data_IF_515364889378
#
_entry.id   IF_515364889378
#
_cell.length_a   1.000
_cell.length_b   1.000
_cell.length_c   1.000
_cell.angle_alpha   90.00
_cell.angle_beta   90.00
_cell.angle_gamma   90.00
#
_symmetry.space_group_name_H-M   'P 1'
#
loop_
_entity.id
_entity.type
_entity.pdbx_description
1 polymer ?
#
# COMPACT_ATOMS: atom_id res chain seq x y z
N UNK A 1 54.58 16.57 34.27
CA UNK A 1 53.73 15.50 33.68
C UNK A 1 52.31 16.12 33.30
N UNK A 2 51.67 17.28 33.49
CA UNK A 2 50.14 17.77 33.36
C UNK A 2 49.74 17.37 31.99
N UNK A 3 50.64 17.15 30.65
CA UNK A 3 50.57 17.37 29.31
C UNK A 3 50.16 16.14 28.66
N UNK A 4 50.37 14.61 29.14
CA UNK A 4 50.33 13.52 28.81
C UNK A 4 48.34 12.92 28.79
N UNK A 5 47.84 13.24 30.09
CA UNK A 5 46.70 12.81 30.80
C UNK A 5 45.66 13.99 29.48
N UNK A 6 45.95 14.83 29.18
CA UNK A 6 44.59 15.55 28.55
C UNK A 6 44.43 15.62 27.36
N UNK A 7 45.08 14.48 26.73
CA UNK A 7 45.21 14.49 25.32
C UNK A 7 43.93 12.72 24.79
N UNK A 8 44.21 11.97 25.59
CA UNK A 8 43.06 11.36 25.42
C UNK A 8 41.61 11.50 25.92
N UNK A 9 41.73 12.03 26.78
CA UNK A 9 40.26 12.80 27.57
C UNK A 9 39.85 13.56 26.75
N UNK A 10 40.62 13.97 25.74
CA UNK A 10 39.81 15.18 24.75
C UNK A 10 38.79 14.33 23.63
N UNK A 11 40.47 13.12 23.32
CA UNK A 11 39.92 11.98 22.22
C UNK A 11 38.76 11.25 22.97
N UNK A 12 38.48 11.17 23.94
CA UNK A 12 37.11 10.34 24.97
C UNK A 12 36.15 11.42 24.34
N UNK A 13 35.99 12.16 24.88
CA UNK A 13 34.86 13.48 24.70
C UNK A 13 34.07 13.61 23.46
N UNK A 14 35.56 13.69 22.40
CA UNK A 14 35.15 13.89 21.31
C UNK A 14 34.15 12.71 20.58
N UNK A 15 34.80 11.60 20.77
CA UNK A 15 34.28 10.19 20.04
C UNK A 15 33.15 9.99 20.91
N UNK A 16 32.52 9.58 21.91
CA UNK A 16 31.29 10.07 22.68
C UNK A 16 30.19 11.12 22.46
N UNK A 17 30.92 11.97 22.08
CA UNK A 17 29.95 13.19 21.06
C UNK A 17 29.54 12.73 19.93
N UNK A 18 30.39 12.14 18.98
CA UNK A 18 30.35 11.92 17.79
C UNK A 18 29.27 10.68 18.16
N UNK A 19 29.34 9.82 19.05
CA UNK A 19 28.21 9.06 18.77
C UNK A 19 26.96 8.67 19.61
N UNK A 20 26.77 10.13 20.07
CA UNK A 20 25.28 10.72 20.93
C UNK A 20 24.91 11.36 19.45
N UNK A 21 25.73 11.87 18.46
CA UNK A 21 25.00 13.09 17.40
C UNK A 21 24.16 12.00 16.39
N UNK A 22 25.16 10.53 16.29
CA UNK A 22 24.20 9.51 15.31
C UNK A 22 22.89 9.13 15.46
N UNK A 23 22.58 9.01 17.10
CA UNK A 23 21.50 8.33 16.60
C UNK A 23 19.94 9.12 16.89
N UNK A 24 20.44 11.11 17.37
CA UNK A 24 19.84 11.71 17.64
C UNK A 24 18.40 12.38 16.66
N UNK A 25 18.32 11.95 15.49
CA UNK A 25 17.53 12.08 14.50
C UNK A 25 16.82 10.82 13.87
N UNK A 26 16.47 9.56 14.39
CA UNK A 26 15.83 8.61 14.38
C UNK A 26 14.75 8.36 14.19
N UNK A 27 14.04 9.30 15.21
CA UNK A 27 12.58 9.61 15.67
C UNK A 27 11.77 9.91 14.70
N UNK A 28 12.37 10.35 13.32
CA UNK A 28 11.91 10.68 12.54
C UNK A 28 11.49 9.19 11.44
N UNK A 29 11.95 8.55 11.59
CA UNK A 29 11.59 7.31 10.59
C UNK A 29 10.81 6.51 10.72
N UNK A 30 9.42 6.69 12.09
CA UNK A 30 8.49 6.30 12.26
C UNK A 30 7.35 7.26 11.65
N UNK A 31 7.12 7.67 10.78
CA UNK A 31 6.54 8.19 9.72
C UNK A 31 5.00 7.07 9.39
N UNK A 32 3.64 8.02 10.10
CA UNK A 32 2.33 7.94 9.97
C UNK A 32 2.31 8.47 8.46
N UNK A 33 1.58 8.17 7.55
CA UNK A 33 1.19 9.06 6.68
C UNK A 33 0.30 10.02 7.10
N UNK A 34 -0.08 11.30 7.14
CA UNK A 34 -0.23 12.59 7.42
C UNK A 34 -2.06 12.91 6.83
N UNK A 35 -2.37 12.22 5.67
CA UNK A 35 -3.09 12.06 4.42
C UNK A 35 -3.30 11.00 4.00
N UNK A 36 -4.51 9.83 4.41
CA UNK A 36 -5.09 9.06 4.06
C UNK A 36 -5.88 7.75 5.07
N UNK A 37 -6.54 7.24 4.88
CA UNK A 37 -6.89 6.05 5.81
C UNK A 37 -5.92 5.03 5.43
N UNK A 38 -5.10 4.56 6.54
CA UNK A 38 -3.82 3.68 6.64
C UNK A 38 -4.09 2.70 7.67
N UNK A 39 -2.89 1.17 7.15
CA UNK A 39 -3.93 0.46 8.70
C UNK A 39 -3.94 0.55 9.68
N UNK A 40 -3.18 1.38 10.43
CA UNK A 40 -3.51 1.70 11.85
C UNK A 40 -4.59 2.71 12.29
N UNK A 41 -5.24 3.40 11.40
CA UNK A 41 -6.73 4.09 11.36
C UNK A 41 -7.46 3.15 10.93
N UNK A 42 -7.33 2.26 10.07
CA UNK A 42 -8.48 1.41 9.85
C UNK A 42 -8.52 0.22 10.55
N UNK A 43 -8.02 -0.22 10.95
CA UNK A 43 -7.74 -1.12 11.77
C UNK A 43 -8.04 -0.88 12.97
N UNK A 44 -8.20 0.12 13.93
CA UNK A 44 -8.42 1.05 15.37
C UNK A 44 -9.93 0.33 15.60
N UNK A 45 -11.05 0.32 14.42
CA UNK A 45 -12.62 0.48 14.63
C UNK A 45 -12.84 -0.24 13.90
N UNK A 46 -13.27 -1.43 14.71
CA UNK A 46 -14.26 -2.29 14.34
C UNK A 46 -14.78 -2.43 12.89
N UNK A 47 -15.77 -0.76 12.53
CA UNK A 47 -16.95 -0.69 11.60
C UNK A 47 -15.97 -0.92 10.50
N UNK A 48 -14.97 -0.16 10.62
CA UNK A 48 -13.94 0.25 9.44
C UNK A 48 -13.40 -1.21 9.14
N UNK A 49 -12.64 -2.22 9.76
CA UNK A 49 -12.30 -3.72 9.36
C UNK A 49 -13.47 -4.51 8.94
N UNK A 50 -14.32 -4.00 9.18
CA UNK A 50 -15.94 -4.88 8.42
C UNK A 50 -16.18 -4.63 7.14
N UNK A 51 -16.11 -2.87 7.11
CA UNK A 51 -16.36 -1.98 5.82
C UNK A 51 -15.24 -2.87 4.60
N UNK A 52 -13.91 -2.96 5.47
CA UNK A 52 -12.69 -3.05 4.64
C UNK A 52 -13.21 -4.87 4.30
N UNK A 53 -13.97 -5.34 5.11
CA UNK A 53 -14.19 -7.11 4.49
C UNK A 53 -14.87 -6.99 3.75
N UNK A 54 -16.18 -6.25 3.79
CA UNK A 54 -16.82 -5.85 2.94
C UNK A 54 -16.68 -6.04 1.15
N UNK A 55 -15.60 -4.65 1.48
CA UNK A 55 -14.82 -4.52 -0.30
C UNK A 55 -14.34 -5.89 -0.45
N UNK A 56 -13.53 -6.09 0.39
CA UNK A 56 -12.41 -7.64 -0.11
C UNK A 56 -13.78 -8.28 -1.26
N UNK A 57 -14.66 -9.01 -0.32
CA UNK A 57 -16.09 -9.83 -1.11
C UNK A 57 -16.82 -9.01 -2.38
N UNK A 58 -17.02 -7.51 -2.23
CA UNK A 58 -17.31 -7.06 -3.44
C UNK A 58 -16.50 -7.03 -4.52
N UNK A 59 -15.40 -6.46 -4.81
CA UNK A 59 -14.52 -6.90 -5.49
C UNK A 59 -13.84 -7.83 -6.41
N UNK A 60 -14.97 -9.22 -6.10
CA UNK A 60 -14.99 -10.18 -7.13
C UNK A 60 -15.77 -9.83 -7.95
N UNK A 61 -17.33 -9.27 -7.88
CA UNK A 61 -18.36 -9.18 -8.56
C UNK A 61 -18.78 -7.55 -8.93
N UNK A 62 -17.86 -6.30 -8.69
CA UNK A 62 -18.25 -5.14 -8.73
C UNK A 62 -16.98 -4.52 -9.21
N UNK A 63 -16.96 -3.56 -10.14
CA UNK A 63 -15.52 -3.13 -10.56
C UNK A 63 -15.40 -1.66 -9.56
N UNK A 64 -16.51 -1.16 -9.06
CA UNK A 64 -16.46 0.28 -8.54
C UNK A 64 -17.20 0.55 -6.91
N UNK A 65 -17.43 1.50 -6.63
CA UNK A 65 -18.07 2.52 -5.54
C UNK A 65 -19.37 2.41 -5.83
N UNK A 66 -19.51 3.26 -7.23
CA UNK A 66 -20.72 3.65 -7.74
C UNK A 66 -21.57 2.73 -9.01
N UNK A 67 -22.49 2.36 -8.92
CA UNK A 67 -23.28 1.16 -10.05
C UNK A 67 -23.87 2.82 -11.03
N UNK A 68 -24.45 2.34 -12.12
CA UNK A 68 -23.92 1.04 -12.85
C UNK A 68 -22.45 1.36 -13.33
N UNK A 69 -21.92 2.99 -13.22
CA UNK A 69 -20.61 3.60 -13.38
C UNK A 69 -20.63 4.75 -12.69
N UNK A 70 -19.51 5.23 -12.71
CA UNK A 70 -18.90 6.20 -12.06
C UNK A 70 -17.52 6.55 -11.23
N UNK A 71 -17.75 5.80 -10.99
CA UNK A 71 -15.77 5.65 -9.78
C UNK A 71 -15.49 4.06 -9.96
N UNK A 72 -14.61 3.85 -11.12
CA UNK A 72 -14.65 2.25 -11.26
C UNK A 72 -12.95 2.36 -10.46
N UNK A 73 -12.64 1.34 -9.92
CA UNK A 73 -11.60 0.81 -9.10
C UNK A 73 -10.31 1.01 -10.22
N UNK A 74 -10.08 0.11 -11.39
CA UNK A 74 -9.19 0.78 -12.30
C UNK A 74 -9.25 1.44 -13.46
N UNK A 75 -8.82 2.68 -13.43
CA UNK A 75 -8.59 3.54 -14.40
C UNK A 75 -8.37 3.39 -15.88
N UNK A 76 -8.58 3.27 -17.24
CA UNK A 76 -8.35 2.77 -18.38
C UNK A 76 -8.76 1.87 -19.03
N UNK A 77 -9.67 1.13 -18.63
CA UNK A 77 -10.66 -0.40 -19.21
C UNK A 77 -11.74 0.62 -18.52
N UNK A 78 -13.26 0.07 -19.22
CA UNK A 78 -14.29 0.01 -18.79
C UNK A 78 -14.57 -0.53 -17.88
N UNK A 79 -15.60 -0.09 -17.11
CA UNK A 79 -15.94 -0.53 -15.42
C UNK A 79 -16.85 -1.92 -15.93
N UNK A 80 -17.12 -1.96 -17.41
CA UNK A 80 -17.56 -3.59 -17.33
C UNK A 80 -16.91 -4.62 -18.08
N UNK A 81 -15.38 -4.02 -18.28
CA UNK A 81 -14.32 -4.86 -18.19
C UNK A 81 -13.50 -5.27 -17.26
N UNK A 82 -13.19 -4.30 -15.73
CA UNK A 82 -12.60 -4.39 -14.91
C UNK A 82 -12.86 -5.50 -13.53
N UNK A 83 -14.17 -5.90 -13.82
CA UNK A 83 -14.30 -6.67 -12.89
C UNK A 83 -14.03 -8.34 -12.89
N UNK A 84 -13.27 -8.48 -11.83
CA UNK A 84 -12.54 -9.70 -11.10
C UNK A 84 -13.27 -10.94 -11.99
N UNK A 85 -14.52 -11.30 -11.57
CA UNK A 85 -15.16 -12.67 -12.58
C UNK A 85 -15.08 -12.57 -13.35
N UNK A 86 -14.92 -12.00 -14.25
CA UNK A 86 -15.73 -11.69 -16.28
C UNK A 86 -14.05 -12.02 -16.82
N UNK A 87 -12.87 -11.11 -15.66
CA UNK A 87 -11.27 -11.42 -16.29
C UNK A 87 -10.98 -12.98 -15.99
N UNK A 88 -11.24 -13.57 -14.82
CA UNK A 88 -10.78 -14.72 -14.09
C UNK A 88 -11.40 -15.75 -15.42
N UNK A 89 -13.22 -15.45 -15.53
CA UNK A 89 -13.61 -16.61 -16.49
C UNK A 89 -12.88 -16.42 -18.03
N UNK A 90 -12.86 -15.18 -18.77
CA UNK A 90 -11.91 -15.16 -19.63
C UNK A 90 -10.55 -15.71 -20.07
N UNK A 91 -9.58 -15.62 -18.77
CA UNK A 91 -8.54 -16.48 -19.01
C UNK A 91 -9.00 -17.88 -19.01
N UNK A 92 -10.14 -17.84 -18.54
CA UNK A 92 -10.12 -20.02 -18.48
C UNK A 92 -10.96 -20.23 -19.51
N UNK A 93 -11.89 -19.73 -20.06
CA UNK A 93 -12.82 -20.05 -21.47
C UNK A 93 -12.16 -19.45 -22.08
N UNK A 94 -11.79 -18.17 -22.62
CA UNK A 94 -11.32 -17.86 -24.24
C UNK A 94 -10.22 -18.17 -24.68
N UNK A 95 -9.02 -18.97 -23.74
CA UNK A 95 -7.86 -19.82 -24.50
C UNK A 95 -8.19 -21.36 -24.83
N UNK A 96 -9.55 -21.89 -24.39
CA UNK A 96 -10.16 -23.19 -24.45
C UNK A 96 -10.97 -22.77 -25.77
N UNK A 97 -11.54 -24.09 -25.92
CA UNK A 97 -12.72 -24.68 -26.99
C UNK A 97 -13.70 -24.02 -26.81
N UNK A 98 -14.05 -24.11 -25.49
CA UNK A 98 -15.86 -23.85 -24.64
C UNK A 98 -16.44 -22.26 -25.12
N UNK A 99 -15.38 -21.32 -25.90
CA UNK A 99 -15.72 -20.21 -25.79
C UNK A 99 -15.28 -19.69 -26.72
N UNK A 100 -15.96 -18.58 -27.82
CA UNK A 100 -15.12 -16.81 -28.25
C UNK A 100 -16.02 -16.26 -28.07
N UNK A 101 -15.01 -14.92 -27.77
CA UNK A 101 -15.81 -13.32 -28.12
C UNK A 101 -16.51 -13.54 -29.51
N UNK A 102 -17.85 -13.16 -29.38
CA UNK A 102 -18.35 -12.98 -30.68
C UNK A 102 -18.56 -11.72 -31.64
N UNK A 103 -18.04 -10.72 -30.75
CA UNK A 103 -17.99 -9.13 -30.46
C UNK A 103 -16.55 -8.95 -30.92
N UNK A 104 -16.21 -8.46 -32.03
CA UNK A 104 -15.32 -7.29 -32.18
C UNK A 104 -14.39 -6.36 -31.07
N UNK A 105 -14.20 -6.92 -29.79
CA UNK A 105 -14.07 -5.62 -28.74
C UNK A 105 -13.48 -6.02 -27.81
N UNK A 106 -13.05 -7.09 -27.91
CA UNK A 106 -12.08 -7.93 -26.83
C UNK A 106 -10.15 -7.09 -26.92
N UNK A 107 -10.46 -5.80 -27.13
CA UNK A 107 -8.88 -5.33 -26.87
C UNK A 107 -8.79 -4.31 -25.70
#
# INVERSE_FOLDING_TARGET
MSFIFRRPLRALALATGLGLASSACTSQLDQVPSYTANAEVVYRDPAQIQQSLVRLYATLAVSGQSGPDGQPDITGIGEDFSQYLRQYWSMQELASDEGIIAWNDGN
#
